data_IF_956279844485
#
_entry.id   IF_956279844485
#
_cell.length_a   1.000
_cell.length_b   1.000
_cell.length_c   1.000
_cell.angle_alpha   90.00
_cell.angle_beta   90.00
_cell.angle_gamma   90.00
#
_symmetry.space_group_name_H-M   'P 1'
#
loop_
_entity.id
_entity.type
_entity.pdbx_description
1 polymer ?
#
# COMPACT_ATOMS: atom_id res chain seq x y z
N UNK A 1 -9.01 1.14 10.83
CA UNK A 1 -8.25 1.89 9.42
C UNK A 1 -7.15 2.13 8.99
N UNK A 2 -6.46 1.50 7.76
CA UNK A 2 -5.12 1.07 7.67
C UNK A 2 -4.01 2.25 8.11
N UNK A 3 -3.41 2.44 8.53
CA UNK A 3 -2.19 3.20 8.77
C UNK A 3 -1.34 3.24 7.99
N UNK A 4 -0.63 4.08 7.26
CA UNK A 4 0.07 4.07 6.14
C UNK A 4 1.24 5.24 6.26
N UNK A 5 2.60 4.90 5.97
CA UNK A 5 3.59 5.74 6.26
C UNK A 5 4.83 5.82 5.59
N UNK A 6 5.38 6.61 4.89
CA UNK A 6 7.01 6.60 3.73
C UNK A 6 7.85 7.00 4.26
N UNK A 7 8.74 5.91 4.76
CA UNK A 7 9.96 6.11 5.14
C UNK A 7 11.12 5.61 4.11
N UNK A 8 12.28 6.09 4.08
CA UNK A 8 13.31 6.16 2.97
C UNK A 8 13.06 4.80 1.86
N UNK A 9 12.02 5.94 0.61
CA UNK A 9 11.57 5.04 0.02
C UNK A 9 11.00 3.85 -0.06
N UNK A 10 10.29 3.25 1.61
CA UNK A 10 9.44 2.21 1.69
C UNK A 10 8.07 2.51 2.12
N UNK A 11 6.92 2.06 1.55
CA UNK A 11 5.69 1.67 2.41
C UNK A 11 5.45 1.36 3.06
N UNK A 12 5.06 1.62 4.76
CA UNK A 12 4.57 0.86 5.50
C UNK A 12 3.14 0.59 5.58
N UNK A 13 2.65 -0.59 6.07
CA UNK A 13 1.11 -0.63 5.38
C UNK A 13 0.69 -1.16 7.22
N UNK A 14 0.32 -0.92 7.99
CA UNK A 14 -0.56 -1.29 8.97
C UNK A 14 -1.68 -1.84 8.85
N UNK A 15 -2.22 -2.51 8.75
CA UNK A 15 -3.54 -2.94 8.63
C UNK A 15 -4.33 -3.17 9.63
N UNK A 16 -5.48 -3.43 9.77
CA UNK A 16 -6.72 -3.84 10.77
C UNK A 16 -6.90 -5.06 11.04
N UNK A 17 -6.77 -5.44 11.98
CA UNK A 17 -7.07 -6.88 12.49
C UNK A 17 -7.97 -7.96 11.56
N UNK A 18 -9.07 -7.04 11.09
CA UNK A 18 -10.18 -7.51 10.36
C UNK A 18 -9.12 -8.00 8.41
N UNK A 19 -8.14 -7.54 8.26
CA UNK A 19 -7.56 -8.07 6.79
C UNK A 19 -7.06 -9.36 6.46
N UNK A 20 -7.45 -10.45 6.64
CA UNK A 20 -6.77 -11.74 6.46
C UNK A 20 -6.17 -11.77 5.26
N UNK A 21 -6.63 -11.48 4.20
CA UNK A 21 -5.97 -11.53 2.87
C UNK A 21 -5.97 -10.72 2.06
N UNK A 22 -5.34 -10.63 1.09
CA UNK A 22 -5.93 -9.18 -0.03
C UNK A 22 -4.50 -8.78 -0.42
N UNK A 23 -4.52 -8.36 -1.24
CA UNK A 23 -3.30 -7.25 -2.31
C UNK A 23 -3.38 -5.54 -1.71
N UNK A 24 -2.04 -5.36 -1.98
CA UNK A 24 -2.10 -4.12 -2.46
C UNK A 24 -1.39 -3.90 -3.41
N UNK A 25 -1.74 -2.75 -4.32
CA UNK A 25 -1.37 -2.36 -5.42
C UNK A 25 -1.24 -0.87 -4.78
N UNK A 26 0.31 -0.65 -5.44
CA UNK A 26 0.97 1.13 -5.40
C UNK A 26 0.62 1.57 -6.77
N UNK A 27 0.71 2.12 -6.94
CA UNK A 27 0.81 3.08 -8.56
C UNK A 27 1.55 4.72 -8.25
N UNK A 28 2.25 4.82 -8.63
CA UNK A 28 2.74 6.36 -9.21
C UNK A 28 2.41 7.08 -10.09
N UNK A 29 2.55 8.19 -10.20
CA UNK A 29 2.18 9.23 -11.09
C UNK A 29 2.61 8.97 -12.52
N UNK A 30 3.61 8.19 -12.63
CA UNK A 30 3.87 7.45 -14.50
C UNK A 30 3.22 5.95 -14.68
N UNK A 31 1.73 5.88 -14.22
CA UNK A 31 1.12 4.81 -14.09
C UNK A 31 1.79 3.63 -14.05
N UNK A 32 3.28 3.65 -13.27
CA UNK A 32 3.70 2.32 -12.98
C UNK A 32 3.53 1.55 -11.86
N UNK A 33 3.15 0.44 -11.39
CA UNK A 33 2.31 -0.48 -10.57
C UNK A 33 3.15 -1.49 -9.91
N UNK A 34 2.90 -1.41 -8.55
CA UNK A 34 3.47 -2.69 -7.87
C UNK A 34 2.62 -3.17 -7.33
N UNK A 35 2.28 -4.63 -7.19
CA UNK A 35 0.81 -5.61 -6.98
C UNK A 35 1.66 -6.31 -5.93
N UNK A 36 1.57 -5.83 -4.36
CA UNK A 36 2.36 -7.77 -3.21
C UNK A 36 0.84 -8.45 -2.94
N UNK A 37 0.87 -9.32 -2.68
CA UNK A 37 -0.22 -10.12 -1.46
C UNK A 37 0.33 -9.55 -0.13
N UNK A 38 -0.85 -9.82 0.60
CA UNK A 38 -0.63 -9.55 2.11
C UNK A 38 -0.60 -10.71 2.65
N UNK A 39 0.83 -11.47 3.09
CA UNK A 39 1.44 -11.91 3.97
C UNK A 39 0.95 -12.02 5.39
N UNK A 40 1.31 -10.98 6.00
CA UNK A 40 0.68 -10.20 7.43
C UNK A 40 -0.50 -9.39 7.73
N UNK A 41 -0.92 -10.04 8.28
CA UNK A 41 -2.32 -9.55 8.62
C UNK A 41 -2.60 -7.94 9.46
N UNK A 42 -1.44 -8.08 9.94
CA UNK A 42 -0.86 -6.78 11.06
C UNK A 42 0.11 -5.24 10.11
N UNK A 43 0.86 -5.92 9.09
CA UNK A 43 1.63 -5.53 8.71
C UNK A 43 2.77 -5.65 7.47
N UNK A 44 2.67 -4.80 6.71
CA UNK A 44 3.56 -4.66 5.08
C UNK A 44 4.33 -3.87 4.65
N UNK A 45 5.44 -4.24 4.21
CA UNK A 45 6.56 -3.31 3.94
C UNK A 45 6.80 -3.54 2.27
N UNK A 46 7.10 -1.98 1.55
CA UNK A 46 6.73 -2.59 0.14
C UNK A 46 7.83 -1.48 -0.07
N UNK A 47 8.99 -1.79 -1.17
CA UNK A 47 9.81 -0.88 -1.94
C UNK A 47 8.77 -0.36 -3.08
N UNK A 48 9.40 1.19 -2.69
CA UNK A 48 8.77 2.03 -3.73
C UNK A 48 9.83 2.57 -4.77
N UNK A 49 8.71 2.91 -6.16
CA UNK A 49 9.90 2.87 -7.07
C UNK A 49 10.79 4.08 -6.87
N UNK A 50 11.67 4.45 -7.02
CA UNK A 50 12.79 5.91 -6.87
C UNK A 50 12.27 7.30 -7.76
N UNK A 51 11.82 8.21 -7.41
CA UNK A 51 11.71 9.48 -7.80
C UNK A 51 9.72 9.46 -7.62
N UNK A 52 9.19 8.63 -6.86
CA UNK A 52 7.66 9.34 -6.43
C UNK A 52 7.12 10.22 -6.03
N UNK A 53 6.52 11.15 -6.86
CA UNK A 53 6.45 12.49 -5.64
C UNK A 53 4.76 11.98 -5.30
N UNK A 54 3.76 11.35 -5.92
CA UNK A 54 2.65 10.85 -5.95
C UNK A 54 2.20 9.69 -5.71
N UNK A 55 1.60 8.96 -4.90
CA UNK A 55 1.58 7.48 -4.79
C UNK A 55 -0.53 7.39 -4.60
N UNK A 56 -0.64 6.48 -5.18
CA UNK A 56 -2.06 6.15 -5.23
C UNK A 56 -1.99 4.64 -4.68
N UNK A 57 -2.61 4.40 -3.24
CA UNK A 57 -2.28 3.09 -2.55
C UNK A 57 -3.87 2.38 -2.80
N UNK A 58 -3.85 1.13 -3.33
CA UNK A 58 -5.16 0.33 -3.22
C UNK A 58 -5.09 -0.90 -2.22
N UNK A 59 -5.52 -0.73 -1.66
CA UNK A 59 -5.86 -1.90 -0.61
C UNK A 59 -6.64 -3.18 -0.69
N UNK A 60 -7.19 -4.00 -1.43
CA UNK A 60 -7.99 -4.90 -1.58
C UNK A 60 -7.88 -6.03 -0.89
N UNK A 61 -8.66 -6.01 0.03
CA UNK A 61 -9.25 -7.17 1.24
C UNK A 61 -10.65 -8.17 0.71
N UNK A 62 -10.71 -8.91 1.27
CA UNK A 62 -12.13 -10.14 1.29
C UNK A 62 -13.52 -9.25 0.62
N UNK A 63 -13.92 -8.42 1.66
CA UNK A 63 -14.98 -7.52 1.44
C UNK A 63 -14.94 -6.33 1.61
N UNK A 64 -13.69 -5.51 1.39
CA UNK A 64 -13.42 -4.14 1.28
C UNK A 64 -12.35 -3.58 0.61
N UNK A 65 -12.42 -2.26 -0.06
CA UNK A 65 -11.36 -2.04 -0.83
C UNK A 65 -10.78 -0.16 0.02
N UNK A 66 -9.97 -0.23 0.20
CA UNK A 66 -9.40 1.08 0.76
C UNK A 66 -8.41 1.48 -0.15
N UNK A 67 -8.89 3.26 -0.91
CA UNK A 67 -8.14 4.00 -1.51
C UNK A 67 -7.32 4.58 -0.57
N UNK A 68 -6.16 5.22 -0.72
CA UNK A 68 -5.63 6.14 -0.15
C UNK A 68 -4.14 7.19 -1.69
N UNK A 69 -4.10 8.27 -0.81
CA UNK A 69 -3.05 8.89 -1.84
C UNK A 69 -2.04 9.48 -1.21
N UNK A 70 -1.19 9.72 -1.21
CA UNK A 70 0.32 9.82 -0.44
C UNK A 70 0.89 10.61 -1.38
N UNK A 71 1.04 12.33 -1.24
CA UNK A 71 2.15 13.17 -1.77
C UNK A 71 3.09 13.04 -1.16
N UNK A 72 4.62 12.83 -1.33
CA UNK A 72 5.97 12.83 -0.85
C UNK A 72 6.65 13.81 -1.03
#
# INVERSE_FOLDING_TARGET
MPITTIINNKLYVQLDSWVKEGMITVTNEQKRSKTVPIKDSNFEMIDLPENSHLLQIVIKAESKTITKQIKL
#
